data_IF_465213302671
#
_entry.id   IF_465213302671
#
_cell.length_a   1.000
_cell.length_b   1.000
_cell.length_c   1.000
_cell.angle_alpha   90.00
_cell.angle_beta   90.00
_cell.angle_gamma   90.00
#
_symmetry.space_group_name_H-M   'P 1'
#
loop_
_entity.id
_entity.type
_entity.pdbx_description
1 polymer ?
#
# COMPACT_ATOMS: atom_id res chain seq x y z
N UNK A 1 6.22 3.34 1.69
CA UNK A 1 7.04 2.63 0.74
C UNK A 1 7.80 3.39 -0.18
N UNK A 2 7.62 4.42 -0.84
CA UNK A 2 8.47 4.89 -1.77
C UNK A 2 9.97 5.29 -0.54
N UNK A 3 10.08 5.82 0.57
CA UNK A 3 10.81 6.53 1.29
C UNK A 3 11.77 4.57 1.73
N UNK A 4 10.81 3.61 1.65
CA UNK A 4 11.41 2.44 2.10
C UNK A 4 12.50 1.92 1.20
N UNK A 5 12.01 2.03 0.11
CA UNK A 5 12.98 2.27 -1.07
C UNK A 5 14.06 2.45 -1.77
N UNK A 6 13.99 4.36 -0.88
CA UNK A 6 14.81 5.06 -0.96
C UNK A 6 15.69 4.60 -0.36
N UNK A 7 15.59 4.47 1.29
CA UNK A 7 16.69 3.69 2.17
C UNK A 7 17.16 2.46 1.76
N UNK A 8 16.81 2.05 0.68
CA UNK A 8 17.01 0.68 0.47
C UNK A 8 16.73 -0.74 1.30
N UNK A 9 15.21 0.04 2.05
CA UNK A 9 14.58 -1.18 3.10
C UNK A 9 13.88 -2.38 2.26
N UNK A 10 13.53 -1.96 1.49
CA UNK A 10 12.86 -3.00 0.83
C UNK A 10 12.82 -2.72 -1.00
N UNK A 11 12.92 -3.66 -1.63
CA UNK A 11 13.12 -3.76 -2.56
C UNK A 11 11.47 -3.61 -3.77
N UNK A 12 11.10 -3.21 -4.99
CA UNK A 12 9.80 -3.78 -5.25
C UNK A 12 9.46 -5.26 -5.90
N UNK A 13 10.27 -5.91 -5.98
CA UNK A 13 10.86 -6.70 -6.74
C UNK A 13 11.15 -7.92 -5.44
N UNK A 14 11.16 -7.08 -4.06
CA UNK A 14 11.54 -8.49 -3.24
C UNK A 14 10.47 -9.24 -2.32
N UNK A 15 10.85 -10.62 -2.32
CA UNK A 15 9.93 -11.53 -1.79
C UNK A 15 9.62 -10.92 -0.63
N UNK A 16 8.51 -10.69 -0.14
CA UNK A 16 7.86 -10.20 1.45
C UNK A 16 8.91 -11.55 1.94
N UNK A 17 8.69 -12.56 2.11
CA UNK A 17 8.98 -13.36 3.17
C UNK A 17 10.41 -13.07 3.70
N UNK A 18 11.15 -12.52 2.95
CA UNK A 18 12.65 -11.38 3.53
C UNK A 18 12.49 -10.61 4.42
N UNK A 19 11.15 -10.00 4.45
CA UNK A 19 10.81 -9.20 5.40
C UNK A 19 9.95 -9.57 6.24
N UNK A 20 9.11 -10.38 5.96
CA UNK A 20 8.20 -10.70 7.25
C UNK A 20 8.32 -12.31 6.86
N UNK A 21 9.34 -12.63 8.13
CA UNK A 21 9.31 -14.75 8.29
C UNK A 21 8.27 -15.24 8.46
N UNK A 22 6.99 -14.72 8.76
CA UNK A 22 5.55 -14.93 9.17
C UNK A 22 4.76 -14.65 8.42
N UNK A 23 5.18 -14.22 6.66
CA UNK A 23 3.81 -13.60 6.15
C UNK A 23 2.70 -14.30 5.78
N UNK A 24 1.74 -13.99 5.93
CA UNK A 24 0.50 -14.42 5.25
C UNK A 24 -0.07 -15.77 6.66
N UNK A 25 1.00 -15.61 7.58
CA UNK A 25 0.58 -16.66 8.85
C UNK A 25 0.07 -15.54 9.75
N UNK A 26 -0.78 -16.20 11.01
CA UNK A 26 -2.41 -16.98 10.32
C UNK A 26 -2.56 -16.76 8.83
N UNK A 27 -3.74 -17.73 8.62
CA UNK A 27 -3.44 -19.10 8.65
C UNK A 27 -3.00 -20.40 8.19
N UNK A 28 -2.64 -21.01 8.86
CA UNK A 28 -1.71 -22.21 8.71
C UNK A 28 -1.69 -22.84 7.25
N UNK A 29 -2.80 -23.05 6.43
CA UNK A 29 -3.25 -23.66 5.14
C UNK A 29 -2.61 -22.70 4.04
N UNK A 30 -2.62 -21.42 4.44
CA UNK A 30 -1.69 -20.21 3.69
C UNK A 30 -0.29 -21.03 3.22
N UNK A 31 0.61 -21.97 4.31
CA UNK A 31 1.95 -22.32 4.23
C UNK A 31 2.52 -23.50 3.21
N UNK A 32 0.72 -24.05 3.02
CA UNK A 32 1.02 -25.16 2.09
C UNK A 32 -0.21 -24.44 0.89
N UNK A 33 0.31 -23.45 0.62
CA UNK A 33 -0.13 -23.30 -1.26
C UNK A 33 1.21 -22.93 -1.76
N UNK A 34 2.46 -22.97 -1.12
CA UNK A 34 3.84 -23.12 -1.89
C UNK A 34 3.72 -21.43 -2.41
N UNK A 35 2.89 -20.19 -2.66
CA UNK A 35 2.51 -18.86 -2.87
C UNK A 35 3.16 -18.11 -1.63
N UNK A 36 3.12 -18.29 -0.79
CA UNK A 36 3.88 -17.13 0.29
C UNK A 36 5.47 -17.12 -0.22
N UNK A 37 5.96 -17.77 -0.57
CA UNK A 37 7.86 -17.82 -0.45
C UNK A 37 7.74 -16.78 -2.07
N UNK A 38 7.00 -16.77 -2.62
CA UNK A 38 6.87 -16.23 -4.15
C UNK A 38 6.01 -14.38 -4.20
N UNK A 39 5.63 -14.21 -3.11
CA UNK A 39 4.35 -12.92 -2.56
C UNK A 39 6.16 -12.10 -2.58
N UNK A 40 6.19 -11.10 -3.62
CA UNK A 40 6.66 -9.80 -3.43
C UNK A 40 6.25 -8.63 -3.36
N UNK A 41 7.18 -7.83 -2.57
CA UNK A 41 6.23 -6.30 -2.68
C UNK A 41 5.58 -6.13 -3.22
N UNK A 42 5.71 -6.22 -4.18
CA UNK A 42 4.68 -5.54 -5.99
C UNK A 42 3.58 -6.47 -5.50
N UNK A 43 3.49 -7.37 -5.30
CA UNK A 43 2.19 -8.14 -5.10
C UNK A 43 1.36 -7.74 -3.85
N UNK A 44 2.11 -7.76 -2.91
CA UNK A 44 1.12 -7.03 -1.98
C UNK A 44 1.01 -5.01 -2.53
N UNK A 45 1.23 -4.58 -3.32
CA UNK A 45 0.96 -3.02 -3.50
C UNK A 45 0.11 -3.23 -4.66
N UNK A 46 0.11 -4.02 -5.48
CA UNK A 46 -1.18 -4.01 -6.85
C UNK A 46 -2.23 -4.91 -6.84
N UNK A 47 -2.50 -5.79 -5.58
CA UNK A 47 -3.68 -6.32 -4.97
C UNK A 47 -3.74 -7.40 -5.71
N UNK A 48 -2.48 -8.18 -5.97
CA UNK A 48 -2.08 -9.76 -6.80
C UNK A 48 -1.79 -10.64 -6.28
N UNK A 49 -1.43 -10.21 -4.82
CA UNK A 49 -0.59 -11.14 -3.85
C UNK A 49 -2.44 -12.64 -3.44
N UNK A 50 -3.42 -12.47 -3.75
CA UNK A 50 -4.35 -13.31 -3.60
C UNK A 50 -5.22 -13.49 -1.96
N UNK A 51 -5.14 -12.19 -1.42
CA UNK A 51 -5.21 -12.25 0.20
C UNK A 51 -7.01 -11.73 0.12
N UNK A 52 -7.82 -12.69 0.66
CA UNK A 52 -9.26 -12.27 1.16
C UNK A 52 -9.76 -10.86 2.19
N UNK A 53 -10.52 -10.78 1.51
CA UNK A 53 -11.73 -9.74 2.67
C UNK A 53 -11.54 -10.42 4.27
N UNK A 54 -12.08 -9.49 5.42
CA UNK A 54 -12.14 -8.29 5.53
C UNK A 54 -11.05 -7.37 5.99
N UNK A 55 -9.51 -8.12 5.82
CA UNK A 55 -8.34 -7.21 6.09
C UNK A 55 -7.50 -7.91 7.34
N UNK A 56 -8.37 -8.54 8.24
CA UNK A 56 -7.64 -9.30 9.09
C UNK A 56 -6.05 -10.51 8.30
N UNK A 57 -6.24 -11.29 9.25
CA UNK A 57 -5.10 -12.48 8.66
C UNK A 57 -6.42 -13.85 7.88
N UNK A 58 -5.96 -13.44 6.70
CA UNK A 58 -7.07 -14.28 5.55
C UNK A 58 -6.16 -15.58 4.84
N UNK A 59 -6.79 -16.04 4.31
CA UNK A 59 -6.52 -16.81 3.33
C UNK A 59 -6.07 -16.53 2.33
N UNK A 60 -5.37 -17.06 1.64
CA UNK A 60 -4.92 -16.82 -0.04
C UNK A 60 -5.99 -17.63 -0.85
N UNK A 61 -6.82 -17.07 -1.55
CA UNK A 61 -7.96 -17.53 -2.40
C UNK A 61 -7.33 -17.82 -3.89
N UNK A 62 -6.29 -17.14 -4.73
CA UNK A 62 -5.90 -17.58 -5.99
C UNK A 62 -4.44 -17.43 -5.98
N UNK A 63 -3.48 -18.02 -6.71
CA UNK A 63 -2.33 -18.20 -6.79
C UNK A 63 -1.82 -16.67 -7.74
N UNK A 64 -0.97 -16.19 -6.79
CA UNK A 64 -0.09 -14.90 -7.57
C UNK A 64 0.19 -14.32 -8.57
N UNK A 65 -0.84 -13.12 -8.93
CA UNK A 65 -0.44 -12.63 -10.18
C UNK A 65 -1.41 -13.38 -11.07
N UNK A 66 -1.82 -14.77 -11.08
CA UNK A 66 -3.16 -14.96 -11.70
C UNK A 66 -4.62 -14.31 -11.65
N UNK A 67 -5.17 -13.31 -10.75
CA UNK A 67 -5.95 -12.40 -10.81
C UNK A 67 -5.59 -11.14 -9.76
N UNK A 68 -6.85 -10.42 -9.73
CA UNK A 68 -7.19 -9.07 -9.06
C UNK A 68 -7.90 -9.36 -8.09
N UNK A 69 -7.92 -8.84 -6.69
CA UNK A 69 -8.54 -8.75 -5.34
C UNK A 69 -8.34 -7.66 -4.69
N UNK A 70 -9.22 -6.61 -4.64
CA UNK A 70 -8.87 -6.22 -3.80
C UNK A 70 -9.36 -6.27 -2.27
N UNK A 71 -8.49 -5.87 -1.34
CA UNK A 71 -8.16 -6.67 -0.04
C UNK A 71 -7.18 -6.01 1.00
N UNK A 72 -7.57 -5.52 2.00
CA UNK A 72 -6.58 -4.98 3.15
C UNK A 72 -5.56 -5.84 3.63
N UNK A 73 -5.90 -7.39 3.51
CA UNK A 73 -4.46 -8.37 3.92
C UNK A 73 -3.20 -7.65 3.40
N UNK A 74 -2.98 -7.27 1.84
CA UNK A 74 -1.71 -7.57 1.49
C UNK A 74 -1.06 -6.03 1.70
N UNK A 75 -2.10 -4.86 1.95
CA UNK A 75 -1.41 -3.79 2.62
C UNK A 75 -1.00 -3.59 3.76
N UNK A 76 -1.54 -4.60 4.67
CA UNK A 76 -1.39 -4.68 6.67
C UNK A 76 -0.04 -5.46 6.39
N UNK A 77 0.11 -6.57 5.31
CA UNK A 77 1.45 -7.34 5.03
C UNK A 77 2.53 -6.35 4.91
N UNK A 78 2.35 -5.45 3.98
CA UNK A 78 3.02 -4.33 3.23
C UNK A 78 3.76 -3.88 4.43
N UNK A 79 2.85 -3.28 5.40
CA UNK A 79 3.32 -2.10 6.79
C UNK A 79 3.92 -3.11 7.48
N UNK A 80 3.80 -4.62 7.67
CA UNK A 80 4.56 -4.90 8.62
C UNK A 80 5.99 -5.63 7.90
N UNK A 81 5.67 -5.66 6.67
CA UNK A 81 7.51 -5.78 5.80
C UNK A 81 8.14 -4.25 6.55
N UNK A 82 7.72 -3.17 5.66
CA UNK A 82 8.05 -1.85 5.98
C UNK A 82 8.63 -1.86 7.65
N UNK A 83 7.46 -2.19 8.52
CA UNK A 83 7.51 -1.89 9.94
C UNK A 83 8.77 -3.02 10.82
N UNK A 84 9.18 -4.21 10.41
CA UNK A 84 10.26 -4.99 10.61
C UNK A 84 11.48 -4.40 9.34
N UNK A 85 11.26 -3.86 8.61
CA UNK A 85 12.83 -3.08 7.97
C UNK A 85 13.05 -2.31 8.77
N UNK A 86 12.51 -1.33 9.41
CA UNK A 86 13.07 -0.07 10.04
C UNK A 86 13.06 0.17 11.36
N UNK A 87 12.31 -1.80 12.09
CA UNK A 87 12.67 -1.65 13.36
C UNK A 87 11.72 -0.99 14.26
N UNK A 88 10.48 0.11 13.40
CA UNK A 88 10.27 1.30 13.94
C UNK A 88 8.68 1.77 13.67
N UNK A 89 8.15 2.01 14.22
CA UNK A 89 6.57 2.36 14.73
C UNK A 89 6.44 3.35 13.34
N UNK A 90 5.45 2.92 12.29
CA UNK A 90 5.50 3.11 10.73
C UNK A 90 4.62 4.81 10.87
N UNK A 91 3.98 5.09 11.71
CA UNK A 91 3.14 6.40 11.97
C UNK A 91 4.16 7.30 12.60
N UNK A 92 5.46 6.93 13.73
CA UNK A 92 6.55 8.15 13.95
C UNK A 92 7.14 8.25 12.85
N UNK A 93 7.50 7.50 12.21
CA UNK A 93 8.72 7.70 10.68
C UNK A 93 7.92 8.15 9.66
N UNK A 94 6.48 8.34 9.64
CA UNK A 94 6.03 9.75 8.53
C UNK A 94 5.96 10.53 9.35
N UNK A 95 5.06 10.75 10.57
CA UNK A 95 5.56 12.17 11.17
C UNK A 95 6.89 12.73 11.08
N UNK A 96 7.47 12.22 11.01
CA UNK A 96 9.20 12.76 11.55
C UNK A 96 9.65 12.81 9.99
N UNK A 97 9.46 12.43 8.89
CA UNK A 97 9.58 11.99 7.85
C UNK A 97 9.02 12.88 6.55
N UNK A 98 7.71 13.09 6.50
CA UNK A 98 6.91 13.42 5.97
C UNK A 98 5.79 14.67 6.25
N UNK A 99 5.26 14.48 7.85
CA UNK A 99 3.55 14.49 7.78
C UNK A 99 4.01 16.06 8.59
N UNK A 100 5.20 15.98 9.43
CA UNK A 100 5.83 17.22 9.91
C UNK A 100 5.96 18.58 9.35
N UNK A 101 7.45 18.16 8.44
CA UNK A 101 7.36 18.32 7.37
C UNK A 101 6.73 18.95 6.43
N UNK A 102 5.51 18.78 6.02
CA UNK A 102 4.04 19.14 5.72
C UNK A 102 3.19 20.20 6.37
N UNK A 103 3.70 20.49 7.64
CA UNK A 103 3.15 21.21 8.89
C UNK A 103 1.84 20.50 9.19
N UNK A 104 2.08 19.12 9.37
CA UNK A 104 0.74 18.35 9.42
C UNK A 104 0.66 17.87 11.22
N UNK A 105 -0.05 18.19 12.45
CA UNK A 105 0.06 17.71 13.23
C UNK A 105 -0.41 16.46 13.50
N UNK A 106 -0.32 15.68 14.56
CA UNK A 106 -0.81 14.51 15.46
C UNK A 106 -2.63 14.87 15.26
N UNK A 107 -2.82 16.36 15.54
CA UNK A 107 -4.77 16.36 15.65
C UNK A 107 -4.82 16.71 14.53
N UNK A 108 -4.21 17.23 13.48
CA UNK A 108 -4.63 16.81 12.12
C UNK A 108 -4.99 15.86 11.22
N UNK A 109 -4.03 14.52 11.56
CA UNK A 109 -3.83 13.28 11.53
C UNK A 109 -3.76 12.28 12.23
N UNK A 110 -4.48 10.89 12.19
CA UNK A 110 -4.11 10.16 13.06
C UNK A 110 -3.97 8.72 12.28
N UNK A 111 -3.21 7.47 12.99
CA UNK A 111 -2.94 6.37 12.45
C UNK A 111 -3.23 5.06 13.78
N UNK A 112 -4.34 4.53 13.30
CA UNK A 112 -4.58 3.59 13.98
C UNK A 112 -3.74 2.34 14.55
N UNK A 113 -3.60 2.08 15.62
CA UNK A 113 -3.29 0.44 15.82
C UNK A 113 -3.90 -0.10 15.43
N UNK A 114 -3.43 -1.43 14.07
CA UNK A 114 -3.59 -2.64 13.69
C UNK A 114 -5.35 -3.30 14.43
N UNK A 115 -6.45 -3.13 14.39
CA UNK A 115 -7.85 -3.09 14.79
C UNK A 115 -8.07 -5.06 14.28
N UNK A 116 -7.32 -5.47 13.69
CA UNK A 116 -7.68 -6.66 13.17
C UNK A 116 -6.33 -7.61 13.53
N UNK A 117 -5.24 -7.36 13.58
CA UNK A 117 -4.27 -8.57 14.22
C UNK A 117 -3.65 -7.79 15.21
N UNK A 118 -2.26 -8.94 15.82
CA UNK A 118 -1.86 -8.66 17.13
C UNK A 118 -1.08 -6.86 16.99
N UNK A 119 -1.53 -6.31 18.38
CA UNK A 119 -1.34 -4.78 18.56
C UNK A 119 0.32 -4.71 18.25
N UNK A 120 1.11 -5.60 18.35
CA UNK A 120 2.94 -5.41 17.94
C UNK A 120 3.45 -6.42 17.44
N UNK A 121 4.17 -5.97 16.58
CA UNK A 121 5.50 -7.31 15.59
C UNK A 121 6.45 -6.78 16.46
N UNK A 122 7.55 -7.73 16.52
CA UNK A 122 9.00 -7.41 17.16
C UNK A 122 9.11 -6.51 18.30
N UNK A 123 7.58 -6.57 19.44
CA UNK A 123 7.86 -5.36 20.35
C UNK A 123 7.47 -3.85 19.80
N UNK A 124 7.55 -3.69 18.52
CA UNK A 124 7.03 -2.24 17.50
C UNK A 124 5.65 -2.48 17.59
N UNK A 125 4.87 -1.19 17.06
CA UNK A 125 3.57 -1.27 17.35
C UNK A 125 2.82 -1.35 15.98
N UNK A 126 1.91 -2.32 15.74
CA UNK A 126 1.98 -2.56 14.53
C UNK A 126 0.55 -1.60 13.89
N UNK A 127 0.80 -0.94 12.87
CA UNK A 127 -0.16 -0.20 12.09
C UNK A 127 -1.33 -0.65 11.09
N UNK A 128 -2.31 0.01 11.27
CA UNK A 128 -3.47 -0.71 10.01
C UNK A 128 -3.28 -0.53 8.66
N UNK A 129 -3.46 -1.21 7.91
CA UNK A 129 -2.91 -0.67 6.59
C UNK A 129 -3.94 -1.07 5.57
N UNK A 130 -4.48 -0.08 5.08
CA UNK A 130 -5.65 -0.48 4.13
C UNK A 130 -7.29 0.04 4.27
N UNK A 131 -7.32 0.56 6.11
CA UNK A 131 -8.05 1.82 6.86
C UNK A 131 -7.26 2.48 7.74
N UNK A 132 -7.86 2.53 8.72
CA UNK A 132 -7.39 3.15 10.22
C UNK A 132 -6.23 4.62 10.03
N UNK A 133 -6.25 5.32 9.43
CA UNK A 133 -5.71 6.30 8.80
C UNK A 133 -7.07 7.49 8.86
N UNK A 134 -7.02 8.60 9.91
CA UNK A 134 -7.85 9.94 9.76
C UNK A 134 -7.31 10.76 9.60
N UNK A 135 -7.56 11.71 8.62
CA UNK A 135 -7.34 12.85 8.41
C UNK A 135 -8.34 14.27 8.02
N UNK A 136 -8.17 15.29 8.62
CA UNK A 136 -8.90 16.53 7.88
C UNK A 136 -8.31 17.08 6.86
N UNK A 137 -9.30 17.59 6.02
CA UNK A 137 -9.19 18.37 5.04
C UNK A 137 -7.65 18.71 4.24
N UNK A 138 -7.09 20.04 5.81
CA UNK A 138 -5.92 20.45 5.41
C UNK A 138 -4.78 19.29 4.89
N UNK A 139 -4.82 18.23 5.99
CA UNK A 139 -3.61 17.04 5.77
C UNK A 139 -4.20 16.17 4.65
N UNK A 140 -5.14 16.46 3.99
CA UNK A 140 -5.57 15.62 2.98
C UNK A 140 -5.11 16.59 1.74
N UNK A 141 -4.86 17.71 1.58
CA UNK A 141 -4.81 18.45 0.80
C UNK A 141 -3.31 18.50 0.49
N UNK A 142 -2.52 18.98 1.54
CA UNK A 142 -0.82 18.89 2.08
C UNK A 142 -0.40 17.64 1.37
N UNK A 143 -1.14 16.57 1.52
CA UNK A 143 -0.56 14.69 0.91
C UNK A 143 -0.66 15.11 -0.30
N UNK A 144 -1.87 15.79 -0.80
CA UNK A 144 -2.00 15.67 -2.27
C UNK A 144 -1.21 16.75 -3.55
N UNK A 145 -1.12 18.06 -2.36
CA UNK A 145 -0.22 18.90 -2.94
C UNK A 145 1.27 18.03 -3.13
N UNK A 146 2.08 17.29 -2.21
CA UNK A 146 2.87 16.58 -2.35
C UNK A 146 3.12 15.72 -3.05
N UNK A 147 1.71 15.09 -3.35
CA UNK A 147 2.30 14.14 -4.70
C UNK A 147 2.31 15.25 -5.94
N UNK A 148 1.48 15.89 -6.00
CA UNK A 148 1.05 17.22 -7.12
C UNK A 148 2.52 17.85 -7.80
N UNK A 149 2.98 17.85 -6.47
CA UNK A 149 4.59 18.88 -6.85
C UNK A 149 5.95 17.49 -7.25
N UNK A 150 5.72 16.33 -7.67
CA UNK A 150 6.52 15.20 -7.90
C UNK A 150 7.00 14.93 -5.98
N UNK A 151 6.59 14.76 -5.02
CA UNK A 151 7.22 14.63 -4.03
C UNK A 151 8.03 15.95 -3.45
N UNK A 152 7.55 17.07 -3.71
CA UNK A 152 8.75 18.02 -3.65
C UNK A 152 8.03 18.83 -2.37
N UNK A 153 8.51 19.64 -1.52
CA UNK A 153 7.57 20.70 -1.05
C UNK A 153 9.39 21.53 -0.03
N UNK A 154 9.37 22.48 -0.24
CA UNK A 154 9.88 23.83 0.23
C UNK A 154 11.35 23.57 -0.61
N UNK A 155 11.31 23.27 -1.96
CA UNK A 155 12.66 22.73 -2.47
C UNK A 155 13.59 21.49 -1.87
N UNK A 156 12.99 21.05 -1.43
CA UNK A 156 13.20 19.63 -0.47
C UNK A 156 12.16 18.34 -1.20
N UNK A 157 13.38 17.22 -1.95
CA UNK A 157 12.42 16.20 -2.04
C UNK A 157 12.23 15.24 -0.86
N UNK A 158 10.82 15.02 -0.53
CA UNK A 158 10.39 14.10 0.50
C UNK A 158 10.12 13.08 0.30
N UNK A 159 9.33 12.71 -0.87
CA UNK A 159 9.22 11.33 -1.14
C UNK A 159 9.79 11.33 -2.67
N UNK A 160 10.53 10.18 -3.50
CA UNK A 160 11.11 9.82 -4.72
C UNK A 160 9.76 10.09 -5.29
N UNK A 161 11.19 11.31 -6.80
CA UNK A 161 10.28 11.48 -7.93
C UNK A 161 9.55 10.04 -8.60
N UNK A 162 10.25 8.90 -8.62
CA UNK A 162 10.27 8.09 -9.78
C UNK A 162 8.95 7.46 -8.78
N UNK A 163 9.06 7.30 -7.20
CA UNK A 163 7.71 6.64 -6.69
C UNK A 163 6.51 7.12 -6.68
N UNK A 164 6.24 8.40 -6.84
CA UNK A 164 5.11 9.68 -7.04
C UNK A 164 4.64 9.04 -8.31
N UNK A 165 5.55 9.45 -9.43
CA UNK A 165 5.55 8.66 -11.17
C UNK A 165 4.78 8.01 -11.41
N UNK A 166 5.03 6.62 -10.78
CA UNK A 166 4.67 5.17 -10.66
C UNK A 166 3.03 5.34 -10.09
N UNK A 167 2.37 6.32 -9.32
CA UNK A 167 1.12 6.11 -8.81
C UNK A 167 0.30 6.84 -9.56
N UNK A 168 1.03 7.08 -11.14
CA UNK A 168 -0.39 7.38 -12.13
C UNK A 168 -0.25 6.34 -13.21
N UNK A 169 0.47 5.10 -12.39
CA UNK A 169 0.17 4.21 -14.00
C UNK A 169 0.55 2.43 -13.38
N UNK A 170 -0.17 1.73 -14.01
CA UNK A 170 -0.02 0.63 -13.75
C UNK A 170 0.40 -0.52 -14.16
N UNK A 171 1.56 -1.37 -13.54
CA UNK A 171 2.48 -2.39 -13.73
C UNK A 171 1.52 -3.15 -14.80
N UNK A 172 2.91 -3.29 -16.17
CA UNK A 172 2.08 -4.08 -17.18
C UNK A 172 1.92 -5.66 -16.81
N UNK A 173 2.14 -6.38 -16.21
CA UNK A 173 2.17 -7.61 -15.67
C UNK A 173 1.04 -7.49 -14.89
N UNK A 174 0.52 -6.35 -14.33
CA UNK A 174 -1.49 -6.86 -13.72
C UNK A 174 -2.57 -6.15 -14.99
N UNK A 175 -2.29 -5.45 -15.52
CA UNK A 175 -3.21 -5.16 -16.67
C UNK A 175 -3.86 -5.85 -17.09
N UNK A 176 -5.02 -6.64 -17.56
CA UNK A 176 -6.14 -7.28 -17.93
C UNK A 176 -6.06 -8.40 -17.00
N UNK A 177 -6.03 -8.85 -15.81
CA UNK A 177 -5.57 -9.67 -14.97
C UNK A 177 -7.07 -10.05 -14.09
N UNK A 178 -8.08 -11.19 -14.33
CA UNK A 178 -9.57 -10.85 -14.21
C UNK A 178 -9.61 -10.63 -12.84
N UNK A 179 -10.49 -9.96 -12.81
CA UNK A 179 -11.15 -9.41 -11.14
C UNK A 179 -12.01 -10.79 -10.37
N UNK A 180 -11.64 -10.89 -8.85
CA UNK A 180 -12.47 -11.90 -8.58
C UNK A 180 -13.74 -11.54 -8.12
N UNK A 181 -13.83 -10.14 -7.84
CA UNK A 181 -15.18 -9.11 -7.66
C UNK A 181 -15.19 -8.28 -8.34
N UNK A 182 -15.62 -8.49 -10.19
CA UNK A 182 -15.88 -8.10 -10.95
C UNK A 182 -16.95 -7.10 -11.48
N UNK A 183 -18.30 -7.62 -10.40
CA UNK A 183 -19.17 -6.53 -10.04
C UNK A 183 -18.94 -5.38 -9.26
N UNK A 184 -17.95 -5.01 -8.29
CA UNK A 184 -17.69 -4.01 -7.73
C UNK A 184 -16.63 -3.44 -7.99
N UNK A 185 -15.31 -4.40 -8.72
CA UNK A 185 -14.06 -3.95 -9.47
C UNK A 185 -13.79 -4.20 -10.88
N UNK A 186 -15.04 -4.12 -11.56
CA UNK A 186 -14.91 -4.24 -13.05
C UNK A 186 -13.51 -3.34 -13.81
N UNK A 187 -13.06 -4.30 -14.63
CA UNK A 187 -12.03 -3.22 -14.84
C UNK A 187 -10.05 -3.09 -14.22
N UNK A 188 -10.44 -3.05 -13.02
CA UNK A 188 -9.43 -2.14 -11.58
C UNK A 188 -8.29 -2.38 -12.37
N UNK A 189 -8.11 -4.07 -12.47
CA UNK A 189 -6.55 -5.01 -12.95
C UNK A 189 -6.30 -3.86 -13.89
N UNK A 190 -6.52 -3.35 -14.53
CA UNK A 190 -6.09 -2.19 -15.60
C UNK A 190 -5.95 -0.66 -15.45
N UNK A 191 -6.52 -0.27 -14.12
CA UNK A 191 -6.13 1.02 -13.81
C UNK A 191 -5.62 1.15 -12.08
N UNK A 192 -5.57 -0.35 -11.31
CA UNK A 192 -4.41 -0.27 -10.48
C UNK A 192 -3.24 -0.09 -10.23
N UNK A 193 -2.32 0.94 -9.26
CA UNK A 193 -0.97 0.53 -9.39
C UNK A 193 -0.46 0.20 -7.95
N UNK A 194 0.31 1.04 -7.57
CA UNK A 194 1.16 0.96 -6.22
C UNK A 194 0.43 1.36 -4.73
N UNK A 195 -0.96 0.87 -5.37
CA UNK A 195 -1.83 1.31 -4.05
C UNK A 195 -2.59 2.75 -4.30
N UNK A 196 -2.32 2.84 -5.40
CA UNK A 196 -3.23 4.00 -6.22
C UNK A 196 -3.76 3.43 -7.25
N UNK A 197 -5.51 4.09 -7.17
CA UNK A 197 -6.06 4.16 -8.66
C UNK A 197 -5.43 5.23 -9.68
N UNK A 198 -5.88 4.76 -10.80
CA UNK A 198 -5.33 5.95 -12.04
C UNK A 198 -6.08 5.66 -13.31
N UNK A 199 -5.54 6.91 -13.69
CA UNK A 199 -6.52 7.58 -15.17
C UNK A 199 -5.96 6.89 -16.23
N UNK A 200 -4.46 6.34 -15.93
CA UNK A 200 -3.99 5.60 -17.37
C UNK A 200 -4.80 5.25 -18.83
N UNK A 201 -5.80 4.33 -18.58
CA UNK A 201 -6.73 3.79 -18.81
C UNK A 201 -7.97 4.08 -19.72
N UNK A 202 -7.76 5.68 -18.93
CA UNK A 202 -9.03 6.71 -19.31
C UNK A 202 -10.00 6.19 -18.61
N UNK A 203 -10.55 5.25 -17.53
CA UNK A 203 -11.42 4.85 -16.95
C UNK A 203 -12.68 6.03 -16.09
N UNK A 204 -12.23 7.28 -16.16
CA UNK A 204 -12.81 8.61 -15.81
C UNK A 204 -12.88 9.29 -16.75
N UNK A 205 -14.09 9.10 -17.99
CA UNK A 205 -14.18 9.97 -18.78
C UNK A 205 -14.01 11.77 -18.27
N UNK A 206 -13.28 12.30 -19.11
CA UNK A 206 -13.11 13.96 -19.21
C UNK A 206 -12.34 14.18 -18.12
N UNK A 207 -11.27 13.62 -17.47
CA UNK A 207 -10.47 13.52 -16.13
C UNK A 207 -8.99 13.29 -17.68
N UNK A 208 -7.89 13.84 -16.96
CA UNK A 208 -6.54 13.62 -17.87
C UNK A 208 -5.90 12.68 -17.19
N UNK A 209 -5.33 11.92 -18.17
CA UNK A 209 -4.92 10.42 -18.29
C UNK A 209 -3.83 9.99 -16.59
N UNK A 210 -3.32 11.52 -16.30
CA UNK A 210 -2.32 11.19 -15.57
C UNK A 210 -2.91 11.55 -13.66
N UNK A 211 -3.70 11.48 -13.78
CA UNK A 211 -4.62 11.51 -12.45
C UNK A 211 -5.28 10.11 -11.91
N UNK A 212 -4.68 9.98 -10.76
CA UNK A 212 -4.50 9.00 -9.75
C UNK A 212 -5.54 9.73 -8.40
N UNK A 213 -5.57 8.68 -7.92
CA UNK A 213 -6.79 9.14 -6.79
C UNK A 213 -7.20 7.55 -5.59
N UNK A 214 -7.37 8.15 -4.06
CA UNK A 214 -7.37 6.62 -3.71
C UNK A 214 -8.75 6.99 -3.37
N UNK A 215 -9.66 5.96 -2.74
CA UNK A 215 -10.99 6.08 -2.12
C UNK A 215 -10.98 5.73 -0.53
N UNK A 216 -11.70 5.93 0.49
CA UNK A 216 -12.20 5.71 1.74
C UNK A 216 -11.38 6.31 2.09
N UNK A 217 -10.76 7.44 2.41
CA UNK A 217 -9.87 7.98 3.56
C UNK A 217 -11.01 9.02 4.64
N UNK A 218 -11.04 9.24 5.73
CA UNK A 218 -11.96 9.42 6.68
C UNK A 218 -11.24 10.69 7.48
#
# INVERSE_FOLDING_TARGET
MGLAIADGKIGLADNAIKHHPALAVPPEPNRETSWIEQITITHLATQTAGFDKPGGFTKLIFELGTKWAYSDGGPNCLAECITLAYKRDISELMFEQVFAPLGIAHEDLTWQQNSYRQAKIDGVIQREFGSGISANVDAMARIVYLYLRGGQWNDRQIIPQAFVAAAGTTITAVIGLPEVDSKHYNNASNHYGLLWWNNADGTLNNVPPDVYWSWGLC
#
